data_IF_187030611187
#
_entry.id   IF_187030611187
#
_cell.length_a   1.000
_cell.length_b   1.000
_cell.length_c   1.000
_cell.angle_alpha   90.00
_cell.angle_beta   90.00
_cell.angle_gamma   90.00
#
_symmetry.space_group_name_H-M   'P 1'
#
loop_
_entity.id
_entity.type
_entity.pdbx_description
1 polymer ?
2 branched ?
3 branched ?
#
# COMPACT_ATOMS: atom_id res chain seq x y z
N UNK A 328 21.00 42.76 -23.10
CA UNK A 328 22.18 42.60 -23.93
C UNK A 328 23.12 41.56 -23.33
N UNK A 329 23.03 41.36 -22.02
CA UNK A 329 23.99 40.56 -21.28
C UNK A 329 23.28 39.53 -20.42
N UNK A 330 23.97 38.42 -20.19
CA UNK A 330 23.55 37.39 -19.25
C UNK A 330 23.94 37.86 -17.86
N UNK A 331 23.38 37.22 -16.84
CA UNK A 331 23.65 37.64 -15.48
C UNK A 331 23.72 36.44 -14.58
N UNK A 332 24.87 36.19 -14.00
CA UNK A 332 25.04 35.06 -13.11
C UNK A 332 24.99 35.58 -11.70
N UNK A 333 23.95 35.25 -10.96
CA UNK A 333 23.86 35.71 -9.59
C UNK A 333 23.82 34.48 -8.70
N UNK A 334 24.72 34.43 -7.74
CA UNK A 334 24.74 33.34 -6.78
C UNK A 334 24.73 33.94 -5.39
N UNK A 335 24.02 33.31 -4.46
CA UNK A 335 24.02 33.79 -3.10
C UNK A 335 24.26 32.61 -2.19
N UNK A 336 25.31 32.67 -1.39
CA UNK A 336 25.58 31.68 -0.39
C UNK A 336 25.23 32.22 0.98
N UNK A 337 25.51 31.41 1.99
CA UNK A 337 25.15 31.80 3.35
C UNK A 337 26.04 32.91 3.85
N UNK A 338 27.25 33.01 3.32
CA UNK A 338 28.13 34.04 3.79
C UNK A 338 28.27 35.20 2.83
N UNK A 339 28.31 34.94 1.54
CA UNK A 339 28.63 35.99 0.58
C UNK A 339 27.80 35.92 -0.69
N UNK A 340 27.67 37.09 -1.30
CA UNK A 340 27.02 37.28 -2.59
C UNK A 340 28.11 37.37 -3.65
N UNK A 341 27.88 36.74 -4.78
CA UNK A 341 28.78 36.81 -5.92
C UNK A 341 27.98 37.21 -7.13
N UNK A 342 28.54 38.02 -8.01
CA UNK A 342 27.80 38.52 -9.16
C UNK A 342 28.77 38.57 -10.31
N UNK A 343 28.38 38.06 -11.49
CA UNK A 343 29.35 38.07 -12.56
C UNK A 343 28.76 38.22 -13.95
N UNK A 344 29.60 38.73 -14.84
CA UNK A 344 29.36 38.76 -16.27
C UNK A 344 30.50 38.06 -16.98
N UNK A 345 30.22 37.55 -18.17
CA UNK A 345 31.16 36.73 -18.91
C UNK A 345 31.97 37.49 -19.93
N UNK A 346 32.52 36.75 -20.90
CA UNK A 346 33.28 37.33 -21.99
C UNK A 346 32.42 37.84 -23.09
N UNK A 347 31.11 37.91 -22.88
CA UNK A 347 30.24 38.57 -23.84
C UNK A 347 30.60 40.04 -23.98
N UNK A 348 31.01 40.67 -22.87
CA UNK A 348 31.53 42.03 -22.86
C UNK A 348 32.84 42.20 -23.59
N UNK A 349 33.48 41.13 -24.06
CA UNK A 349 34.65 41.30 -24.91
C UNK A 349 34.27 41.97 -26.21
N UNK A 350 33.09 41.71 -26.71
CA UNK A 350 32.59 42.48 -27.82
C UNK A 350 31.48 43.42 -27.43
N UNK A 351 30.65 43.04 -26.46
CA UNK A 351 29.46 43.81 -26.20
C UNK A 351 29.87 45.05 -25.48
N UNK A 352 29.25 46.16 -25.86
CA UNK A 352 29.50 47.51 -25.35
C UNK A 352 30.91 48.00 -25.68
N UNK A 353 31.69 47.23 -26.44
CA UNK A 353 33.05 47.58 -26.78
C UNK A 353 34.03 47.60 -25.63
N UNK A 354 33.80 46.81 -24.59
CA UNK A 354 34.61 46.93 -23.37
C UNK A 354 35.92 46.19 -23.56
N UNK A 355 36.85 46.84 -24.28
CA UNK A 355 38.21 46.32 -24.47
C UNK A 355 38.89 45.99 -23.15
N UNK A 356 38.74 46.88 -22.20
CA UNK A 356 39.17 46.71 -20.84
C UNK A 356 37.92 46.80 -19.99
N UNK A 357 37.85 46.10 -18.87
CA UNK A 357 36.60 46.08 -18.15
C UNK A 357 36.81 46.58 -16.74
N UNK A 358 36.01 47.55 -16.37
CA UNK A 358 35.90 48.01 -15.01
C UNK A 358 34.58 47.55 -14.43
N UNK A 359 34.60 47.25 -13.16
CA UNK A 359 33.40 46.84 -12.46
C UNK A 359 33.54 47.29 -11.02
N UNK A 360 32.61 48.12 -10.55
CA UNK A 360 32.63 48.64 -9.19
C UNK A 360 31.29 48.43 -8.51
N UNK A 361 31.35 48.34 -7.19
CA UNK A 361 30.16 48.43 -6.37
C UNK A 361 30.08 49.82 -5.78
N UNK A 362 29.09 50.02 -4.92
CA UNK A 362 28.81 51.35 -4.40
C UNK A 362 29.93 51.85 -3.51
N UNK A 363 30.64 50.96 -2.83
CA UNK A 363 31.93 51.31 -2.27
C UNK A 363 32.95 51.02 -3.34
N UNK A 364 33.53 52.07 -3.91
CA UNK A 364 34.45 51.93 -5.02
C UNK A 364 35.77 51.29 -4.65
N UNK A 365 36.05 51.06 -3.37
CA UNK A 365 37.20 50.27 -3.01
C UNK A 365 37.02 48.80 -3.35
N UNK A 366 35.80 48.33 -3.51
CA UNK A 366 35.55 46.95 -3.89
C UNK A 366 35.46 46.91 -5.41
N UNK A 367 36.48 46.37 -6.05
CA UNK A 367 36.52 46.25 -7.48
C UNK A 367 36.43 44.80 -7.88
N UNK A 368 36.26 44.57 -9.17
CA UNK A 368 36.08 43.23 -9.67
C UNK A 368 37.39 42.52 -9.94
N UNK A 369 37.26 41.26 -10.38
CA UNK A 369 38.41 40.44 -10.74
C UNK A 369 37.99 39.41 -11.76
N UNK A 370 38.95 38.59 -12.17
CA UNK A 370 38.78 37.64 -13.26
C UNK A 370 38.83 36.24 -12.66
N UNK A 371 37.69 35.55 -12.62
CA UNK A 371 37.60 34.19 -12.11
C UNK A 371 37.79 33.19 -13.25
N UNK A 372 38.23 31.96 -12.90
CA UNK A 372 38.41 30.91 -13.90
C UNK A 372 37.86 29.54 -13.60
N UNK A 373 37.14 29.34 -12.49
CA UNK A 373 36.77 27.98 -12.08
C UNK A 373 35.84 27.31 -13.08
N UNK A 374 35.00 28.07 -13.76
CA UNK A 374 34.06 27.46 -14.68
C UNK A 374 34.38 27.90 -16.09
N UNK A 375 34.51 29.22 -16.23
CA UNK A 375 34.88 29.95 -17.43
C UNK A 375 35.63 31.19 -16.96
N UNK A 376 36.16 31.96 -17.90
CA UNK A 376 36.60 33.32 -17.61
C UNK A 376 35.39 34.19 -17.29
N UNK A 377 35.25 34.58 -16.03
CA UNK A 377 34.16 35.43 -15.58
C UNK A 377 34.70 36.68 -14.90
N UNK A 378 34.00 37.80 -15.08
CA UNK A 378 34.33 39.04 -14.40
C UNK A 378 33.38 39.21 -13.24
N UNK A 379 33.88 39.40 -12.02
CA UNK A 379 32.98 39.28 -10.88
C UNK A 379 33.41 40.08 -9.66
N UNK A 380 32.45 40.30 -8.75
CA UNK A 380 32.71 40.94 -7.47
C UNK A 380 32.16 40.04 -6.38
N UNK A 381 32.65 40.21 -5.15
CA UNK A 381 32.22 39.38 -4.04
C UNK A 381 31.99 40.26 -2.84
N UNK A 382 30.81 40.17 -2.22
CA UNK A 382 30.51 41.00 -1.10
C UNK A 382 29.83 40.17 -0.02
N UNK A 383 30.29 40.27 1.21
CA UNK A 383 29.61 39.59 2.32
C UNK A 383 28.20 40.11 2.52
N UNK A 384 27.30 39.22 2.92
CA UNK A 384 25.91 39.60 3.06
C UNK A 384 25.69 40.15 4.47
N UNK A 385 26.26 41.32 4.69
CA UNK A 385 26.26 42.01 5.97
C UNK A 385 25.81 43.45 5.73
N UNK A 386 25.61 44.22 6.80
CA UNK A 386 25.29 45.65 6.67
C UNK A 386 26.52 46.46 6.35
N UNK A 387 26.57 47.01 5.15
CA UNK A 387 27.63 47.91 4.77
C UNK A 387 29.07 47.52 4.41
N UNK A 388 29.48 46.24 4.30
CA UNK A 388 30.90 45.98 4.04
C UNK A 388 31.38 46.43 2.67
N UNK A 389 30.50 46.52 1.70
CA UNK A 389 30.81 47.25 0.50
C UNK A 389 29.64 48.15 0.18
N UNK A 390 29.06 48.72 1.22
CA UNK A 390 27.96 49.62 1.03
C UNK A 390 26.61 48.98 0.80
N UNK A 391 26.52 47.66 0.80
CA UNK A 391 25.26 46.97 0.58
C UNK A 391 24.25 47.24 1.67
N UNK A 392 23.00 47.44 1.28
CA UNK A 392 21.94 47.81 2.20
C UNK A 392 21.01 46.62 2.40
N UNK A 393 20.55 46.44 3.63
CA UNK A 393 19.68 45.31 3.96
C UNK A 393 18.29 45.83 4.28
N UNK A 394 17.31 45.32 3.53
CA UNK A 394 15.91 45.61 3.72
C UNK A 394 15.27 44.44 4.43
N UNK A 395 14.44 44.73 5.43
CA UNK A 395 13.91 43.69 6.29
C UNK A 395 12.41 43.61 6.16
N UNK A 396 11.91 42.42 5.82
CA UNK A 396 10.48 42.18 5.75
C UNK A 396 10.09 41.15 6.80
N UNK A 397 8.81 40.81 6.83
CA UNK A 397 8.39 39.70 7.65
C UNK A 397 8.80 38.37 7.03
N UNK A 398 8.88 38.28 5.71
CA UNK A 398 9.17 36.97 5.21
C UNK A 398 10.63 36.81 4.84
N UNK A 399 11.39 37.89 4.64
CA UNK A 399 12.73 37.73 4.08
C UNK A 399 13.70 38.84 4.48
N UNK A 400 14.98 38.53 4.41
CA UNK A 400 16.02 39.52 4.53
C UNK A 400 16.56 39.75 3.13
N UNK A 401 16.50 40.98 2.64
CA UNK A 401 16.89 41.27 1.26
C UNK A 401 18.11 42.18 1.23
N UNK A 402 19.11 41.81 0.45
CA UNK A 402 20.35 42.57 0.30
C UNK A 402 20.40 43.20 -1.06
N UNK A 403 20.88 44.43 -1.17
CA UNK A 403 20.93 45.07 -2.49
C UNK A 403 22.14 45.97 -2.67
N UNK A 404 22.67 45.98 -3.88
CA UNK A 404 23.82 46.79 -4.28
C UNK A 404 23.77 46.97 -5.80
N UNK A 405 24.76 47.65 -6.36
CA UNK A 405 24.78 47.98 -7.78
C UNK A 405 26.14 47.80 -8.41
N UNK A 406 26.20 47.17 -9.58
CA UNK A 406 27.43 47.16 -10.35
C UNK A 406 27.48 48.39 -11.23
N UNK A 407 28.66 48.95 -11.36
CA UNK A 407 28.87 50.03 -12.31
C UNK A 407 29.76 49.49 -13.41
N UNK A 408 29.38 49.73 -14.66
CA UNK A 408 29.99 49.07 -15.81
C UNK A 408 30.68 50.10 -16.68
N UNK A 409 31.95 49.90 -17.00
CA UNK A 409 32.64 50.91 -17.77
C UNK A 409 33.84 50.34 -18.47
N UNK A 410 34.23 51.01 -19.55
CA UNK A 410 35.43 50.64 -20.29
C UNK A 410 36.59 51.60 -20.05
N UNK A 411 36.48 52.50 -19.09
CA UNK A 411 37.47 53.55 -18.94
C UNK A 411 37.35 54.09 -17.51
N UNK A 412 38.36 54.85 -17.09
CA UNK A 412 38.29 55.54 -15.80
C UNK A 412 37.13 56.52 -15.78
N UNK A 413 36.88 57.17 -16.91
CA UNK A 413 35.83 58.17 -17.04
C UNK A 413 34.94 57.81 -18.22
N UNK A 414 33.67 58.24 -18.19
CA UNK A 414 32.71 57.81 -19.21
C UNK A 414 31.97 58.98 -19.84
N UNK A 415 31.50 58.79 -21.08
CA UNK A 415 30.82 59.88 -21.79
C UNK A 415 29.58 59.52 -22.60
N UNK A 416 29.25 58.27 -22.85
CA UNK A 416 28.07 58.02 -23.68
C UNK A 416 26.92 57.32 -22.99
N UNK A 417 27.17 56.46 -22.01
CA UNK A 417 26.05 55.77 -21.38
C UNK A 417 26.48 55.32 -19.99
N UNK A 418 25.75 55.74 -18.98
CA UNK A 418 25.99 55.30 -17.62
C UNK A 418 25.30 53.96 -17.43
N UNK A 419 26.07 52.88 -17.37
CA UNK A 419 25.49 51.54 -17.34
C UNK A 419 25.55 51.03 -15.92
N UNK A 420 24.39 50.71 -15.35
CA UNK A 420 24.29 50.24 -13.98
C UNK A 420 23.46 48.98 -13.92
N UNK A 421 23.93 47.97 -13.18
CA UNK A 421 23.17 46.75 -12.96
C UNK A 421 22.76 46.72 -11.51
N UNK A 422 21.47 46.84 -11.28
CA UNK A 422 20.94 46.83 -9.93
C UNK A 422 20.58 45.41 -9.57
N UNK A 423 21.11 44.90 -8.46
CA UNK A 423 20.84 43.52 -8.12
C UNK A 423 20.47 43.39 -6.66
N UNK A 424 19.70 42.34 -6.37
CA UNK A 424 19.29 42.07 -5.01
C UNK A 424 19.00 40.59 -4.82
N UNK A 425 19.18 40.08 -3.60
CA UNK A 425 18.76 38.71 -3.35
C UNK A 425 18.25 38.59 -1.93
N UNK A 426 17.40 37.60 -1.68
CA UNK A 426 16.75 37.51 -0.37
C UNK A 426 16.84 36.12 0.26
N UNK A 427 16.64 36.08 1.58
CA UNK A 427 16.75 34.86 2.33
C UNK A 427 15.54 34.74 3.23
N UNK A 428 14.94 33.57 3.38
CA UNK A 428 13.80 33.44 4.28
C UNK A 428 14.22 33.41 5.73
N UNK A 429 13.37 33.95 6.56
CA UNK A 429 13.69 33.85 7.97
C UNK A 429 13.12 32.62 8.63
N UNK A 430 12.13 31.96 8.03
CA UNK A 430 11.49 30.78 8.60
C UNK A 430 12.08 29.53 7.95
N UNK A 431 12.75 28.66 8.72
CA UNK A 431 13.27 27.42 8.15
C UNK A 431 13.05 26.24 9.06
N UNK A 432 13.18 25.04 8.50
CA UNK A 432 13.01 23.80 9.25
C UNK A 432 14.25 22.92 9.20
N UNK A 433 14.54 22.25 10.32
CA UNK A 433 15.78 21.51 10.52
C UNK A 433 15.50 20.20 11.23
N UNK A 434 16.52 19.35 11.29
CA UNK A 434 16.36 18.03 11.87
C UNK A 434 17.71 17.46 12.27
N UNK A 435 17.71 16.52 13.20
CA UNK A 435 18.91 15.78 13.55
C UNK A 435 19.01 14.56 12.67
N UNK A 436 20.21 14.22 12.24
CA UNK A 436 20.25 13.04 11.40
C UNK A 436 20.46 11.78 12.20
N UNK A 437 21.06 11.88 13.37
CA UNK A 437 21.21 10.71 14.22
C UNK A 437 19.91 10.19 14.73
N UNK A 438 19.68 8.90 14.57
CA UNK A 438 18.53 8.26 15.16
C UNK A 438 18.85 7.84 16.57
N UNK A 439 17.87 7.94 17.43
CA UNK A 439 18.06 7.59 18.82
C UNK A 439 17.36 6.27 19.07
N UNK A 440 18.06 5.33 19.66
CA UNK A 440 17.46 4.03 19.96
C UNK A 440 17.44 3.76 21.45
N UNK A 441 16.29 3.80 22.05
CA UNK A 441 16.21 3.58 23.47
C UNK A 441 16.14 2.10 23.77
N UNK A 442 16.49 1.78 24.99
CA UNK A 442 16.45 0.46 25.59
C UNK A 442 15.69 0.54 26.91
N UNK A 443 14.91 -0.47 27.25
CA UNK A 443 14.13 -0.40 28.47
C UNK A 443 13.82 -1.78 28.99
N UNK A 444 13.75 -1.89 30.32
CA UNK A 444 13.28 -3.09 30.98
C UNK A 444 11.88 -3.44 30.52
N UNK A 445 11.57 -4.73 30.48
CA UNK A 445 10.29 -5.17 29.93
C UNK A 445 9.69 -6.31 30.73
N UNK A 446 8.37 -6.41 30.68
CA UNK A 446 7.60 -7.40 31.41
C UNK A 446 6.75 -8.17 30.42
N UNK A 447 6.77 -9.48 30.49
CA UNK A 447 6.12 -10.27 29.47
C UNK A 447 5.04 -11.13 30.09
N UNK A 448 3.81 -10.91 29.70
CA UNK A 448 2.65 -11.61 30.22
C UNK A 448 2.11 -12.46 29.10
N UNK A 449 1.78 -13.70 29.37
CA UNK A 449 1.15 -14.44 28.30
C UNK A 449 -0.21 -14.86 28.77
N UNK A 450 -1.18 -14.91 27.87
CA UNK A 450 -2.43 -15.62 28.06
C UNK A 450 -2.81 -16.31 26.76
N UNK A 451 -3.83 -17.17 26.82
CA UNK A 451 -4.21 -17.96 25.65
C UNK A 451 -5.51 -18.73 25.82
N UNK A 452 -6.10 -19.13 24.68
CA UNK A 452 -7.37 -19.84 24.72
C UNK A 452 -7.81 -20.46 23.39
N UNK A 453 -9.08 -20.87 23.32
CA UNK A 453 -9.62 -21.60 22.17
C UNK A 453 -11.04 -21.19 21.81
N UNK A 454 -11.48 -21.56 20.59
CA UNK A 454 -12.79 -21.24 20.04
C UNK A 454 -13.13 -22.12 18.86
N UNK A 455 -14.30 -21.90 18.24
CA UNK A 455 -14.68 -22.69 17.07
C UNK A 455 -15.40 -21.89 15.99
N UNK A 456 -15.43 -22.42 14.78
CA UNK A 456 -16.06 -21.77 13.63
C UNK A 456 -17.39 -22.44 13.31
N UNK A 457 -18.45 -21.64 13.23
CA UNK A 457 -19.77 -22.15 12.87
C UNK A 457 -19.88 -22.77 11.48
N UNK A 458 -20.35 -24.01 11.46
CA UNK A 458 -20.77 -24.73 10.27
C UNK A 458 -22.21 -25.17 10.39
N UNK A 459 -22.96 -25.10 9.30
CA UNK A 459 -24.30 -25.61 9.34
C UNK A 459 -24.61 -26.48 8.14
N UNK A 460 -25.78 -27.08 8.22
CA UNK A 460 -26.24 -28.08 7.28
C UNK A 460 -27.66 -27.77 6.89
N UNK A 461 -28.02 -28.13 5.67
CA UNK A 461 -29.38 -27.87 5.27
C UNK A 461 -29.84 -28.84 4.20
N UNK A 462 -31.17 -28.99 4.17
CA UNK A 462 -31.93 -29.81 3.22
C UNK A 462 -32.69 -28.78 2.39
N UNK A 463 -32.88 -29.06 1.10
CA UNK A 463 -33.50 -28.08 0.21
C UNK A 463 -34.78 -28.62 -0.42
N UNK A 464 -35.69 -27.70 -0.78
CA UNK A 464 -36.96 -28.15 -1.34
C UNK A 464 -36.94 -28.15 -2.83
N UNK A 465 -35.87 -27.63 -3.44
CA UNK A 465 -35.85 -27.24 -4.85
C UNK A 465 -34.52 -27.51 -5.52
N UNK A 466 -34.54 -27.93 -6.85
CA UNK A 466 -33.33 -28.25 -7.62
C UNK A 466 -32.15 -27.37 -7.49
N UNK A 467 -32.39 -26.10 -7.35
CA UNK A 467 -31.24 -25.25 -7.46
C UNK A 467 -30.77 -24.84 -6.11
N UNK A 468 -31.02 -25.68 -5.10
CA UNK A 468 -30.45 -25.62 -3.77
C UNK A 468 -30.94 -24.42 -3.08
N UNK A 469 -31.96 -23.80 -3.60
CA UNK A 469 -32.29 -22.42 -3.31
C UNK A 469 -33.05 -22.29 -2.01
N UNK A 470 -33.92 -23.08 -1.84
CA UNK A 470 -34.97 -22.72 -0.91
C UNK A 470 -34.70 -23.28 0.48
N UNK A 471 -35.09 -22.56 1.52
CA UNK A 471 -34.91 -23.08 2.88
C UNK A 471 -35.93 -24.17 3.17
N UNK A 472 -35.70 -24.88 4.26
CA UNK A 472 -36.69 -25.81 4.77
C UNK A 472 -36.55 -25.62 6.26
N UNK A 473 -37.55 -25.07 6.93
CA UNK A 473 -37.30 -24.88 8.35
C UNK A 473 -37.82 -26.02 9.17
N UNK A 474 -38.96 -26.58 8.77
CA UNK A 474 -39.77 -27.47 9.59
C UNK A 474 -39.03 -28.53 10.37
N UNK A 475 -39.40 -28.77 11.62
CA UNK A 475 -38.73 -29.77 12.47
C UNK A 475 -38.92 -31.19 12.05
N UNK A 476 -39.53 -31.43 10.89
CA UNK A 476 -39.76 -32.73 10.31
C UNK A 476 -40.29 -32.52 8.90
N UNK A 477 -39.87 -33.35 7.98
CA UNK A 477 -40.35 -33.32 6.60
C UNK A 477 -40.73 -34.71 6.20
N UNK A 478 -41.87 -34.86 5.55
CA UNK A 478 -42.27 -36.15 5.04
C UNK A 478 -42.05 -36.22 3.56
N UNK A 479 -41.53 -37.34 3.10
CA UNK A 479 -41.24 -37.48 1.69
C UNK A 479 -41.66 -38.86 1.22
N UNK A 480 -42.04 -38.93 -0.03
CA UNK A 480 -42.20 -40.23 -0.62
C UNK A 480 -40.83 -40.76 -0.96
N UNK A 481 -40.76 -42.05 -1.23
CA UNK A 481 -39.45 -42.58 -1.61
C UNK A 481 -39.08 -42.25 -3.04
N UNK A 482 -39.98 -41.71 -3.81
CA UNK A 482 -39.61 -41.35 -5.15
C UNK A 482 -38.99 -39.97 -5.18
N UNK A 483 -38.93 -39.33 -4.04
CA UNK A 483 -38.46 -37.96 -3.93
C UNK A 483 -36.94 -37.90 -3.92
N UNK A 484 -36.43 -36.74 -4.30
CA UNK A 484 -35.02 -36.48 -4.45
C UNK A 484 -34.61 -35.40 -3.47
N UNK A 485 -33.98 -35.79 -2.37
CA UNK A 485 -33.39 -34.82 -1.46
C UNK A 485 -32.29 -34.04 -2.14
N UNK A 486 -32.12 -32.81 -1.73
CA UNK A 486 -30.94 -32.05 -2.07
C UNK A 486 -30.37 -31.52 -0.78
N UNK A 487 -29.05 -31.57 -0.61
CA UNK A 487 -28.48 -31.25 0.70
C UNK A 487 -27.13 -30.57 0.55
N UNK A 488 -26.73 -29.89 1.61
CA UNK A 488 -25.43 -29.25 1.61
C UNK A 488 -25.02 -28.72 2.96
N UNK A 489 -23.77 -28.25 3.02
CA UNK A 489 -23.23 -27.72 4.25
C UNK A 489 -22.65 -26.35 3.98
N UNK A 490 -22.64 -25.51 5.00
CA UNK A 490 -22.14 -24.15 4.86
C UNK A 490 -21.21 -23.72 5.97
N UNK A 491 -20.13 -23.03 5.58
CA UNK A 491 -19.17 -22.46 6.51
C UNK A 491 -19.47 -20.99 6.69
N UNK A 492 -19.99 -20.63 7.85
CA UNK A 492 -20.43 -19.28 8.05
C UNK A 492 -19.44 -18.45 8.81
N UNK A 493 -18.66 -19.11 9.67
CA UNK A 493 -17.87 -18.49 10.72
C UNK A 493 -16.85 -17.40 10.39
N UNK A 494 -15.88 -17.69 9.53
CA UNK A 494 -14.92 -16.67 9.19
C UNK A 494 -13.68 -17.26 8.55
N UNK A 495 -12.77 -16.35 8.23
CA UNK A 495 -11.51 -16.62 7.55
C UNK A 495 -11.77 -17.31 6.22
N UNK A 496 -12.70 -16.76 5.48
CA UNK A 496 -13.21 -17.47 4.33
C UNK A 496 -12.21 -17.55 3.20
N UNK A 497 -11.19 -16.72 3.20
CA UNK A 497 -10.22 -16.88 2.13
C UNK A 497 -9.21 -17.97 2.44
N UNK A 498 -9.10 -18.39 3.67
CA UNK A 498 -8.06 -19.35 3.98
C UNK A 498 -8.58 -20.76 4.11
N UNK A 499 -9.86 -20.93 4.37
CA UNK A 499 -10.34 -22.27 4.68
C UNK A 499 -11.53 -22.62 3.83
N UNK A 500 -11.39 -23.68 3.05
CA UNK A 500 -12.49 -24.27 2.32
C UNK A 500 -13.19 -25.32 3.17
N UNK A 501 -14.46 -25.52 2.89
CA UNK A 501 -15.23 -26.47 3.66
C UNK A 501 -15.20 -27.79 2.92
N UNK A 502 -14.55 -28.75 3.53
CA UNK A 502 -14.31 -30.04 2.92
C UNK A 502 -15.05 -31.08 3.71
N UNK A 503 -15.96 -31.79 3.07
CA UNK A 503 -16.58 -32.89 3.76
C UNK A 503 -15.75 -34.14 3.54
N UNK A 504 -15.51 -34.89 4.59
CA UNK A 504 -14.73 -36.11 4.51
C UNK A 504 -15.50 -37.36 4.80
N UNK A 505 -16.63 -37.24 5.46
CA UNK A 505 -17.41 -38.38 5.87
C UNK A 505 -18.84 -37.97 6.08
N UNK A 506 -19.80 -38.72 5.56
CA UNK A 506 -21.20 -38.33 5.74
C UNK A 506 -22.13 -39.52 5.60
N UNK A 507 -23.07 -39.65 6.53
CA UNK A 507 -23.79 -40.91 6.57
C UNK A 507 -25.14 -40.76 7.22
N UNK A 508 -26.01 -41.72 6.97
CA UNK A 508 -27.34 -41.73 7.55
C UNK A 508 -27.42 -42.80 8.60
N UNK A 509 -28.20 -42.56 9.63
CA UNK A 509 -28.37 -43.48 10.75
C UNK A 509 -29.85 -43.65 10.97
N UNK A 510 -30.24 -44.63 11.65
CA UNK A 510 -31.59 -44.62 12.14
C UNK A 510 -31.68 -44.06 13.52
N UNK A 511 -30.96 -43.00 13.83
CA UNK A 511 -31.07 -42.46 15.16
C UNK A 511 -30.44 -41.09 15.24
N UNK A 512 -30.89 -40.32 16.23
CA UNK A 512 -30.37 -38.98 16.43
C UNK A 512 -29.00 -38.99 17.04
N UNK A 513 -28.64 -40.02 17.76
CA UNK A 513 -27.26 -40.18 18.20
C UNK A 513 -26.43 -40.45 16.97
N UNK A 514 -25.33 -39.75 16.80
CA UNK A 514 -24.59 -39.84 15.56
C UNK A 514 -23.56 -40.93 15.56
N UNK A 515 -23.55 -41.79 16.57
CA UNK A 515 -22.45 -42.69 16.77
C UNK A 515 -22.79 -44.14 16.55
N UNK A 516 -24.00 -44.42 16.10
CA UNK A 516 -24.69 -45.70 16.26
C UNK A 516 -24.20 -46.80 15.34
N UNK A 517 -24.41 -48.05 15.74
CA UNK A 517 -23.82 -49.17 15.01
C UNK A 517 -24.24 -49.31 13.58
N UNK A 518 -25.38 -48.82 13.20
CA UNK A 518 -25.79 -48.92 11.82
C UNK A 518 -25.62 -47.61 11.10
N UNK A 519 -24.81 -47.60 10.06
CA UNK A 519 -24.63 -46.41 9.25
C UNK A 519 -24.73 -46.76 7.79
N UNK A 520 -25.33 -45.90 7.00
CA UNK A 520 -25.25 -46.05 5.57
C UNK A 520 -24.49 -44.85 5.07
N UNK A 521 -23.52 -45.07 4.21
CA UNK A 521 -22.58 -44.01 3.85
C UNK A 521 -22.89 -43.40 2.49
N UNK A 522 -22.85 -42.09 2.43
CA UNK A 522 -22.89 -41.33 1.21
C UNK A 522 -21.50 -40.92 0.78
N UNK A 523 -20.75 -40.38 1.71
CA UNK A 523 -19.36 -40.02 1.54
C UNK A 523 -18.59 -40.76 2.62
N UNK A 524 -17.65 -41.62 2.25
CA UNK A 524 -17.00 -42.45 3.28
C UNK A 524 -15.59 -42.02 3.62
N UNK A 525 -14.74 -41.85 2.63
CA UNK A 525 -13.37 -41.42 2.84
C UNK A 525 -12.99 -40.43 1.78
N UNK A 526 -13.31 -39.16 2.02
CA UNK A 526 -12.99 -38.05 1.13
C UNK A 526 -13.53 -38.28 -0.27
N UNK A 527 -14.44 -39.21 -0.43
CA UNK A 527 -15.01 -39.51 -1.72
C UNK A 527 -16.39 -40.12 -1.54
N UNK A 528 -17.28 -39.88 -2.49
CA UNK A 528 -18.62 -40.42 -2.42
C UNK A 528 -18.67 -41.90 -2.75
N UNK A 529 -19.69 -42.56 -2.23
CA UNK A 529 -19.89 -44.00 -2.40
C UNK A 529 -20.64 -44.25 -3.69
N UNK A 530 -19.99 -43.90 -4.80
CA UNK A 530 -20.61 -43.80 -6.09
C UNK A 530 -21.05 -45.13 -6.66
N UNK A 531 -20.72 -46.20 -5.97
CA UNK A 531 -21.25 -47.51 -6.29
C UNK A 531 -22.75 -47.51 -6.35
N UNK A 532 -23.39 -46.78 -5.48
CA UNK A 532 -24.82 -46.59 -5.64
C UNK A 532 -25.06 -45.43 -6.60
N UNK A 533 -25.71 -45.72 -7.73
CA UNK A 533 -25.89 -44.75 -8.81
C UNK A 533 -26.78 -43.57 -8.47
N UNK A 534 -27.50 -43.63 -7.38
CA UNK A 534 -28.34 -42.51 -7.01
C UNK A 534 -27.66 -41.45 -6.19
N UNK A 535 -26.34 -41.43 -6.09
CA UNK A 535 -25.65 -40.40 -5.33
C UNK A 535 -24.86 -39.54 -6.29
N UNK A 536 -25.05 -38.23 -6.25
CA UNK A 536 -24.23 -37.35 -7.08
C UNK A 536 -23.75 -36.12 -6.33
N UNK A 537 -22.45 -35.78 -6.47
CA UNK A 537 -21.79 -34.70 -5.74
C UNK A 537 -21.55 -33.52 -6.67
N UNK A 538 -21.81 -32.32 -6.15
CA UNK A 538 -21.70 -31.10 -6.90
C UNK A 538 -20.41 -30.37 -6.61
N UNK A 539 -20.11 -30.17 -5.35
CA UNK A 539 -18.98 -29.32 -5.01
C UNK A 539 -18.48 -29.66 -3.63
N UNK A 540 -17.19 -29.89 -3.50
CA UNK A 540 -16.69 -30.18 -2.16
C UNK A 540 -15.24 -29.75 -2.09
N UNK A 541 -14.91 -28.95 -1.09
CA UNK A 541 -13.57 -28.47 -0.89
C UNK A 541 -13.16 -27.27 -1.70
N UNK A 542 -14.03 -26.72 -2.53
CA UNK A 542 -13.60 -25.58 -3.30
C UNK A 542 -14.16 -24.28 -2.80
N UNK A 543 -15.09 -24.30 -1.89
CA UNK A 543 -15.75 -23.08 -1.52
C UNK A 543 -16.21 -23.20 -0.09
N UNK A 544 -16.98 -22.23 0.31
CA UNK A 544 -17.56 -22.21 1.62
C UNK A 544 -18.87 -22.97 1.73
N UNK A 545 -19.36 -23.53 0.63
CA UNK A 545 -20.64 -24.24 0.70
C UNK A 545 -20.57 -25.50 -0.16
N UNK A 546 -20.65 -26.65 0.47
CA UNK A 546 -20.57 -27.91 -0.25
C UNK A 546 -21.97 -28.39 -0.58
N UNK A 547 -22.08 -29.15 -1.67
CA UNK A 547 -23.37 -29.57 -2.22
C UNK A 547 -23.33 -30.97 -2.83
N UNK A 548 -24.36 -31.76 -2.53
CA UNK A 548 -24.51 -33.12 -3.04
C UNK A 548 -25.96 -33.55 -2.95
N UNK A 549 -26.30 -34.64 -3.62
CA UNK A 549 -27.69 -35.05 -3.62
C UNK A 549 -27.80 -36.56 -3.74
N UNK A 550 -28.89 -37.12 -3.20
CA UNK A 550 -29.12 -38.55 -3.33
C UNK A 550 -30.61 -38.82 -3.19
N UNK A 551 -31.14 -39.78 -3.97
CA UNK A 551 -32.50 -40.25 -3.80
C UNK A 551 -32.78 -40.75 -2.38
N UNK A 552 -33.96 -40.42 -1.86
CA UNK A 552 -34.26 -40.82 -0.49
C UNK A 552 -34.60 -42.30 -0.44
N UNK A 553 -34.53 -42.83 0.78
CA UNK A 553 -34.46 -44.24 1.09
C UNK A 553 -34.97 -44.43 2.51
N UNK A 554 -35.27 -45.66 2.85
CA UNK A 554 -35.68 -46.03 4.18
C UNK A 554 -34.82 -47.18 4.65
N UNK A 555 -34.39 -47.10 5.89
CA UNK A 555 -33.69 -48.20 6.51
C UNK A 555 -34.56 -49.42 6.58
N UNK A 556 -34.02 -50.54 6.16
CA UNK A 556 -34.74 -51.79 6.24
C UNK A 556 -34.86 -52.23 7.67
N UNK A 557 -35.90 -52.94 7.95
CA UNK A 557 -36.12 -53.39 9.31
C UNK A 557 -37.15 -52.54 9.99
N UNK A 558 -37.24 -52.69 11.30
CA UNK A 558 -38.25 -51.96 12.04
C UNK A 558 -37.74 -50.55 12.30
N UNK A 559 -37.73 -49.77 11.25
CA UNK A 559 -37.27 -48.40 11.37
C UNK A 559 -38.13 -47.46 10.56
N UNK A 560 -38.20 -46.23 11.01
CA UNK A 560 -39.03 -45.29 10.31
C UNK A 560 -38.40 -43.91 10.15
N UNK A 561 -37.34 -43.56 10.83
CA UNK A 561 -36.80 -42.22 10.69
C UNK A 561 -35.42 -42.24 10.06
N UNK A 562 -35.04 -41.16 9.39
CA UNK A 562 -33.71 -41.03 8.81
C UNK A 562 -33.09 -39.77 9.35
N UNK A 563 -31.85 -39.84 9.80
CA UNK A 563 -31.11 -38.69 10.28
C UNK A 563 -29.83 -38.57 9.48
N UNK A 564 -29.33 -37.36 9.29
CA UNK A 564 -28.11 -37.21 8.52
C UNK A 564 -27.04 -36.61 9.40
N UNK A 565 -25.86 -37.19 9.37
CA UNK A 565 -24.73 -36.70 10.14
C UNK A 565 -23.51 -36.65 9.25
N UNK A 566 -22.67 -35.63 9.39
CA UNK A 566 -21.42 -35.65 8.64
C UNK A 566 -20.25 -35.05 9.43
N UNK A 567 -19.05 -35.27 8.89
CA UNK A 567 -17.80 -34.79 9.47
C UNK A 567 -17.11 -33.86 8.47
N UNK A 568 -16.60 -32.72 8.94
CA UNK A 568 -16.05 -31.76 8.02
C UNK A 568 -14.68 -31.34 8.49
N UNK A 569 -13.98 -30.68 7.61
CA UNK A 569 -12.61 -30.29 7.89
C UNK A 569 -12.33 -28.95 7.22
N UNK A 570 -11.69 -28.03 7.92
CA UNK A 570 -11.38 -26.76 7.32
C UNK A 570 -10.06 -26.91 6.61
N UNK A 571 -10.09 -26.76 5.29
CA UNK A 571 -8.94 -27.06 4.46
C UNK A 571 -8.23 -25.79 4.09
N UNK A 572 -6.94 -25.76 4.38
CA UNK A 572 -6.03 -24.70 3.99
C UNK A 572 -6.02 -24.47 2.50
N UNK A 573 -6.52 -23.32 2.09
CA UNK A 573 -6.48 -22.97 0.69
C UNK A 573 -5.13 -22.54 0.19
N UNK A 574 -4.17 -22.31 1.07
CA UNK A 574 -2.85 -21.88 0.64
C UNK A 574 -1.83 -23.00 0.59
N UNK A 575 -1.84 -23.92 1.55
CA UNK A 575 -0.77 -24.89 1.62
C UNK A 575 -1.23 -26.29 1.25
N UNK A 576 -2.36 -26.44 0.58
CA UNK A 576 -2.89 -27.77 0.28
C UNK A 576 -3.86 -27.71 -0.89
N UNK A 577 -3.87 -28.76 -1.71
CA UNK A 577 -5.02 -28.95 -2.58
C UNK A 577 -6.19 -29.44 -1.78
N UNK A 578 -7.29 -28.72 -1.88
CA UNK A 578 -8.47 -29.04 -1.14
C UNK A 578 -9.48 -29.85 -1.93
N UNK A 579 -9.37 -29.91 -3.23
CA UNK A 579 -10.36 -30.67 -3.96
C UNK A 579 -9.91 -32.11 -4.01
N UNK A 580 -10.69 -33.04 -3.51
CA UNK A 580 -10.25 -34.42 -3.50
C UNK A 580 -10.49 -35.07 -4.83
N UNK A 581 -9.77 -36.16 -5.05
CA UNK A 581 -9.95 -36.98 -6.24
C UNK A 581 -10.60 -38.29 -5.80
N UNK A 582 -11.73 -38.58 -6.38
CA UNK A 582 -12.48 -39.77 -6.04
C UNK A 582 -12.39 -40.69 -7.25
N UNK A 583 -11.69 -41.81 -7.11
CA UNK A 583 -11.46 -42.70 -8.22
C UNK A 583 -11.14 -44.08 -7.68
N UNK A 584 -10.63 -44.95 -8.55
CA UNK A 584 -10.26 -46.31 -8.17
C UNK A 584 -8.80 -46.67 -8.43
#
# INVERSE_FOLDING_TARGET
MGQPSLTWMLMVVVASWFITTAATDTSEARWCSECHSNATCTEDEAVTTCTCQEGFTGDGLTCVDLDECAIPGAHNCSANSSCVNTPGSFSCVCPEGFRLSPGLGCTDVDECAEPGLSHCHALATCVNVVGSYLCVCPAGYRGDGWHCECSPGSCGPGLDCVPEGDALVCADPCQAHRTLDEYWRSTEYGEGYACDTDLRGWYRFVGQGGARMAETCVPVLRCNTAAPMWLNGTHPSSDEGIVSRKACAHWSGHCCLWDASVQVKACAGGYYVYNLTAPPECHLAYCTDPSSVEGTCEECSIDEDCKSNNGRWHCQCKQDFNITDISLLEHRLECGANDMKVSLGKCQLKSLGFDKVFMYLSDSRCSGFNDRDNRDWVSVVTPARDGPCGTVLTRNETHATYSNTLYLADEIIIRDLNIKINFACSYPLDMKVSLKTALQPMVSALNIRVGGTGMFTVRMALFQTPSYTQPYQGSSVTLSTEAFLYVGTMLDGGDLSRFALLMTNCYATPSSNATDPLKYFIIQDRCPHTRDSTIQVVENGESSQGRFSVQMFRFAGNYDLVYLHCEVYLCDTMNEKCKPTCSGTRFRSGSVIDQSRVLNLGPITRKGVQATVSRAFSSLGLLKVWLPLLLSATLTLTFQ
#
